data_IF_805820362147
#
_entry.id   IF_805820362147
#
_cell.length_a   1.000
_cell.length_b   1.000
_cell.length_c   1.000
_cell.angle_alpha   90.00
_cell.angle_beta   90.00
_cell.angle_gamma   90.00
#
_symmetry.space_group_name_H-M   'P 1'
#
loop_
_entity.id
_entity.type
_entity.pdbx_description
1 polymer ?
#
# COMPACT_ATOMS: atom_id res chain seq x y z
N UNK A 1 25.96 -12.79 -27.28
CA UNK A 1 25.33 -12.25 -26.30
C UNK A 1 23.51 -12.46 -26.59
N UNK A 2 22.97 -12.53 -27.98
CA UNK A 2 21.19 -12.93 -27.99
C UNK A 2 21.14 -14.18 -27.68
N UNK A 3 21.87 -14.93 -26.98
CA UNK A 3 21.67 -16.07 -26.23
C UNK A 3 21.22 -16.02 -24.87
N UNK A 4 22.16 -15.33 -24.11
CA UNK A 4 22.15 -15.03 -22.83
C UNK A 4 21.28 -13.81 -22.85
N UNK A 5 20.76 -13.41 -23.79
CA UNK A 5 19.25 -12.27 -23.73
C UNK A 5 18.07 -13.21 -23.28
N UNK A 6 17.98 -14.48 -24.42
CA UNK A 6 16.90 -15.34 -24.85
C UNK A 6 16.41 -15.84 -23.22
N UNK A 7 17.85 -16.34 -22.41
CA UNK A 7 17.81 -16.90 -21.74
C UNK A 7 16.70 -16.11 -20.26
N UNK A 8 17.74 -14.58 -20.24
CA UNK A 8 17.06 -13.83 -19.56
C UNK A 8 15.63 -13.13 -19.74
N UNK A 9 14.54 -13.53 -21.25
CA UNK A 9 13.72 -12.93 -21.27
C UNK A 9 12.73 -14.15 -20.85
N UNK A 10 13.33 -15.43 -21.89
CA UNK A 10 12.37 -16.32 -21.01
C UNK A 10 12.12 -16.28 -19.60
N UNK A 11 13.06 -16.39 -18.92
CA UNK A 11 12.81 -15.91 -17.20
C UNK A 11 11.93 -15.29 -16.45
N UNK A 12 12.43 -13.83 -17.05
CA UNK A 12 11.14 -12.76 -16.96
C UNK A 12 9.87 -13.02 -17.61
N UNK A 13 9.74 -13.67 -18.63
CA UNK A 13 8.03 -13.81 -18.74
C UNK A 13 7.15 -14.52 -18.13
N UNK A 14 8.40 -15.41 -17.68
CA UNK A 14 7.68 -17.18 -16.63
C UNK A 14 7.39 -16.45 -15.60
N UNK A 15 8.17 -15.45 -14.84
CA UNK A 15 8.55 -14.66 -13.60
C UNK A 15 7.08 -13.75 -13.74
N UNK A 16 7.30 -13.08 -14.84
CA UNK A 16 5.55 -12.10 -15.13
C UNK A 16 4.29 -12.87 -15.45
N UNK A 17 4.42 -14.09 -15.29
CA UNK A 17 3.01 -14.63 -15.86
C UNK A 17 2.76 -15.54 -14.53
N UNK A 18 3.44 -15.49 -13.59
CA UNK A 18 3.12 -17.05 -12.55
C UNK A 18 3.40 -18.37 -13.29
N UNK A 19 4.20 -18.84 -13.89
CA UNK A 19 4.64 -19.51 -14.53
C UNK A 19 5.87 -20.48 -13.40
N UNK A 20 5.70 -21.75 -13.60
CA UNK A 20 7.08 -22.51 -12.88
C UNK A 20 8.18 -22.40 -13.03
N UNK A 21 9.12 -21.79 -12.62
CA UNK A 21 10.61 -21.64 -12.96
C UNK A 21 11.40 -22.13 -11.46
N UNK A 22 12.23 -22.74 -12.08
CA UNK A 22 13.32 -23.15 -11.23
C UNK A 22 14.19 -21.82 -10.72
N UNK A 23 15.32 -22.21 -9.73
CA UNK A 23 16.48 -21.23 -9.16
C UNK A 23 17.56 -20.98 -10.32
N UNK A 24 17.26 -21.87 -11.29
CA UNK A 24 18.16 -22.02 -12.74
C UNK A 24 17.95 -22.93 -13.68
N UNK A 25 17.74 -22.46 -14.48
CA UNK A 25 17.43 -23.17 -16.23
C UNK A 25 18.32 -22.89 -17.34
N UNK A 26 18.39 -24.31 -17.89
CA UNK A 26 19.10 -23.99 -19.15
C UNK A 26 18.35 -24.35 -20.45
N UNK A 27 19.08 -23.39 -21.12
CA UNK A 27 17.96 -23.67 -22.65
C UNK A 27 18.86 -23.45 -23.78
N UNK A 28 18.82 -24.73 -24.36
CA UNK A 28 19.97 -25.02 -25.76
C UNK A 28 19.07 -24.85 -26.52
N UNK A 29 20.14 -24.36 -27.63
CA UNK A 29 19.93 -23.88 -29.30
C UNK A 29 20.90 -24.46 -30.13
N UNK A 30 20.63 -25.86 -30.19
CA UNK A 30 21.71 -26.65 -31.18
C UNK A 30 22.90 -27.47 -30.36
N UNK A 31 24.22 -26.66 -30.79
CA UNK A 31 25.39 -26.99 -29.54
C UNK A 31 25.63 -26.26 -28.79
N UNK A 32 24.66 -24.54 -28.49
CA UNK A 32 25.02 -23.93 -27.52
C UNK A 32 24.14 -23.84 -26.50
N UNK A 33 24.38 -22.64 -25.05
CA UNK A 33 23.55 -23.03 -24.37
C UNK A 33 23.58 -21.29 -23.52
N UNK A 34 22.49 -21.23 -23.25
CA UNK A 34 21.96 -20.29 -21.72
C UNK A 34 22.20 -20.99 -20.91
N UNK A 35 22.47 -20.68 -19.74
CA UNK A 35 22.07 -20.99 -18.22
C UNK A 35 21.66 -19.46 -17.82
N UNK A 36 20.50 -19.78 -16.82
CA UNK A 36 19.81 -18.29 -16.20
C UNK A 36 19.75 -18.89 -15.13
N UNK A 37 20.35 -18.47 -14.08
CA UNK A 37 20.41 -18.16 -12.61
C UNK A 37 19.04 -17.02 -11.91
N UNK A 38 18.09 -17.28 -11.18
CA UNK A 38 17.14 -16.54 -10.17
C UNK A 38 17.58 -16.21 -8.84
N UNK A 39 18.28 -15.07 -8.85
CA UNK A 39 18.47 -14.42 -7.05
C UNK A 39 17.21 -14.10 -6.48
N UNK A 40 16.41 -14.65 -5.69
CA UNK A 40 15.82 -13.82 -4.47
C UNK A 40 17.01 -12.94 -3.70
N UNK A 41 16.81 -11.33 -4.48
CA UNK A 41 17.75 -10.86 -3.14
C UNK A 41 16.70 -10.24 -1.84
N UNK A 42 15.11 -9.89 -2.05
CA UNK A 42 14.74 -9.69 -1.32
C UNK A 42 12.71 -10.44 -1.59
N UNK A 43 12.19 -9.99 -0.83
CA UNK A 43 10.80 -10.49 -1.20
C UNK A 43 10.49 -9.12 -2.32
N UNK A 44 10.90 -8.40 -2.15
CA UNK A 44 10.74 -7.72 -3.41
C UNK A 44 11.48 -7.49 -5.26
N UNK A 45 12.68 -7.95 -4.72
CA UNK A 45 13.47 -7.92 -5.58
C UNK A 45 14.47 -8.90 -6.28
N UNK A 46 14.45 -9.58 -7.64
CA UNK A 46 14.70 -11.04 -7.92
C UNK A 46 15.91 -10.17 -8.87
N UNK A 47 17.24 -11.13 -8.91
CA UNK A 47 18.22 -11.21 -10.15
C UNK A 47 17.80 -12.02 -11.25
N UNK A 48 17.92 -12.16 -12.07
CA UNK A 48 18.27 -13.29 -13.37
C UNK A 48 19.80 -12.89 -13.90
N UNK A 49 20.39 -13.73 -13.78
CA UNK A 49 21.36 -13.46 -14.29
C UNK A 49 21.64 -14.95 -15.33
N UNK A 50 21.69 -14.75 -16.79
CA UNK A 50 21.85 -15.44 -17.99
C UNK A 50 23.29 -15.63 -18.29
N UNK A 51 24.09 -16.98 -18.35
CA UNK A 51 25.13 -17.12 -19.15
C UNK A 51 25.36 -17.57 -20.48
N UNK A 52 25.10 -16.70 -21.35
CA UNK A 52 25.09 -17.66 -22.98
C UNK A 52 26.47 -18.13 -23.57
N UNK A 53 26.47 -19.25 -23.80
CA UNK A 53 27.82 -19.72 -24.39
C UNK A 53 27.62 -20.47 -25.78
N UNK A 54 27.97 -19.60 -26.65
CA UNK A 54 28.29 -20.35 -27.90
C UNK A 54 29.41 -20.42 -28.31
N UNK A 55 29.84 -21.58 -29.27
CA UNK A 55 31.21 -22.00 -29.60
C UNK A 55 32.64 -21.18 -28.70
N UNK A 56 32.81 -21.48 -27.24
CA UNK A 56 33.70 -21.45 -26.61
C UNK A 56 33.27 -19.72 -26.18
N UNK A 57 32.84 -18.70 -26.68
CA UNK A 57 32.48 -17.56 -25.85
C UNK A 57 31.26 -17.21 -25.07
N UNK A 58 31.47 -16.64 -24.45
CA UNK A 58 30.40 -16.44 -23.31
C UNK A 58 30.61 -14.78 -23.34
N UNK A 59 29.09 -14.99 -22.86
CA UNK A 59 28.37 -13.55 -22.76
C UNK A 59 27.30 -13.85 -21.60
N UNK A 60 27.47 -12.61 -20.70
CA UNK A 60 26.78 -12.67 -19.38
C UNK A 60 25.28 -11.34 -19.59
N UNK A 61 23.95 -11.92 -18.92
CA UNK A 61 23.05 -10.63 -18.87
C UNK A 61 22.72 -10.82 -17.38
N UNK A 62 22.43 -9.48 -17.17
CA UNK A 62 21.89 -9.30 -15.67
C UNK A 62 20.70 -8.44 -15.56
N UNK A 63 19.75 -9.14 -15.42
CA UNK A 63 18.16 -8.42 -15.30
C UNK A 63 17.77 -8.27 -13.81
N UNK A 64 17.19 -6.52 -13.51
CA UNK A 64 17.08 -7.03 -11.99
C UNK A 64 15.84 -6.65 -12.19
N UNK A 65 14.78 -7.17 -11.19
CA UNK A 65 13.26 -7.07 -11.29
C UNK A 65 13.03 -6.50 -9.78
N UNK A 66 11.52 -5.58 -9.81
CA UNK A 66 11.18 -5.35 -9.03
C UNK A 66 9.81 -5.54 -8.69
N UNK A 67 9.44 -5.69 -7.43
CA UNK A 67 7.54 -5.28 -7.06
C UNK A 67 7.32 -4.06 -6.82
N UNK A 68 6.68 -3.58 -7.53
CA UNK A 68 5.93 -2.48 -6.62
C UNK A 68 6.63 -1.59 -6.47
N UNK A 69 5.97 -0.12 -6.91
CA UNK A 69 6.99 1.09 -6.42
C UNK A 69 6.64 1.54 -5.06
N UNK A 70 8.15 1.97 -4.58
CA UNK A 70 8.21 1.97 -3.41
C UNK A 70 7.55 3.46 -2.62
N UNK A 71 6.87 3.59 -1.86
CA UNK A 71 6.03 4.52 -1.50
C UNK A 71 6.36 5.18 0.15
N UNK A 72 7.40 6.23 -0.19
CA UNK A 72 8.03 6.82 1.17
C UNK A 72 7.03 7.86 1.83
N UNK A 73 6.22 7.43 2.92
CA UNK A 73 5.71 7.89 4.05
C UNK A 73 6.44 8.92 5.01
N UNK A 74 6.82 10.31 4.71
CA UNK A 74 8.01 11.07 5.62
C UNK A 74 7.32 11.42 7.02
N UNK A 75 5.71 11.32 6.94
CA UNK A 75 5.15 12.08 7.77
C UNK A 75 4.35 10.79 8.67
N UNK A 76 3.55 10.99 9.71
CA UNK A 76 2.13 10.50 10.24
C UNK A 76 1.50 10.61 9.54
N UNK A 77 0.94 12.37 9.27
CA UNK A 77 0.11 12.85 8.71
C UNK A 77 0.83 13.49 7.96
N UNK A 78 -0.33 13.62 6.34
CA UNK A 78 0.27 14.71 5.46
C UNK A 78 -0.71 15.11 5.18
N UNK A 79 -1.13 16.45 4.88
CA UNK A 79 -2.64 17.17 5.10
C UNK A 79 -2.62 17.76 3.85
N UNK A 80 -3.99 17.94 2.65
CA UNK A 80 -3.67 18.78 1.40
C UNK A 80 -4.00 20.10 2.03
N UNK A 81 -4.89 20.51 1.25
CA UNK A 81 -5.30 22.50 1.16
C UNK A 81 -6.03 22.28 1.99
N UNK A 82 -7.11 21.45 2.43
CA UNK A 82 -8.26 21.16 3.41
C UNK A 82 -8.02 21.54 4.73
N UNK A 83 -6.60 20.81 5.65
CA UNK A 83 -6.24 21.30 6.53
C UNK A 83 -6.69 20.03 7.39
N UNK A 84 -6.01 20.12 9.00
CA UNK A 84 -5.96 19.30 9.50
C UNK A 84 -6.57 19.97 10.90
N UNK A 85 -8.04 18.90 11.45
CA UNK A 85 -8.26 19.29 12.64
C UNK A 85 -8.70 18.23 14.39
N UNK A 86 -8.01 18.54 15.04
CA UNK A 86 -7.85 17.86 16.06
C UNK A 86 -8.82 18.39 17.37
N UNK A 87 -9.56 17.26 18.31
CA UNK A 87 -10.04 17.48 19.28
C UNK A 87 -10.39 16.61 20.28
N UNK A 88 -10.78 16.89 21.48
CA UNK A 88 -10.94 15.95 22.66
C UNK A 88 -10.35 14.78 22.77
N UNK A 89 -8.91 15.47 22.76
CA UNK A 89 -7.57 14.73 23.53
C UNK A 89 -7.46 14.07 22.01
N UNK A 90 -7.66 14.25 21.22
CA UNK A 90 -6.94 13.06 19.41
C UNK A 90 -5.74 14.09 19.52
N UNK A 91 -5.04 13.08 19.08
CA UNK A 91 -3.65 12.98 19.07
C UNK A 91 -2.35 12.41 17.92
N UNK A 92 -1.54 12.51 17.78
CA UNK A 92 -0.32 12.25 16.87
C UNK A 92 0.64 11.94 17.55
N UNK A 93 1.56 11.23 17.27
CA UNK A 93 2.30 10.56 18.03
C UNK A 93 3.42 10.31 16.85
N UNK A 94 3.95 11.21 16.09
CA UNK A 94 4.98 11.49 14.59
C UNK A 94 4.50 13.07 13.98
N UNK A 95 5.20 13.26 13.30
CA UNK A 95 5.56 14.78 12.34
C UNK A 95 4.31 14.27 11.72
N UNK A 96 3.92 15.89 11.62
CA UNK A 96 2.60 16.05 10.58
C UNK A 96 3.33 17.50 9.34
N UNK A 97 2.22 17.08 8.03
CA UNK A 97 2.43 17.76 7.16
C UNK A 97 1.98 18.20 6.83
N UNK A 98 1.14 19.37 6.65
CA UNK A 98 0.09 20.27 6.37
C UNK A 98 -0.15 21.41 5.18
N UNK A 99 -0.70 21.36 4.23
CA UNK A 99 -0.59 22.66 2.76
C UNK A 99 -2.00 23.55 3.24
N UNK A 100 -2.73 23.23 4.55
CA UNK A 100 -3.47 24.06 5.24
C UNK A 100 -3.25 24.81 6.44
N UNK A 101 -3.94 24.83 7.21
CA UNK A 101 -4.16 24.65 8.44
C UNK A 101 -3.80 23.79 9.33
N UNK A 102 -3.36 23.41 10.26
CA UNK A 102 -3.34 22.60 11.34
C UNK A 102 -3.99 23.37 12.60
N UNK A 103 -5.47 23.08 13.21
CA UNK A 103 -5.81 23.70 14.18
C UNK A 103 -6.59 22.53 15.21
N UNK A 104 -5.81 22.65 16.20
CA UNK A 104 -6.49 21.82 17.67
C UNK A 104 -7.69 22.54 18.59
N UNK A 105 -8.17 21.80 19.65
CA UNK A 105 -8.67 21.88 20.14
C UNK A 105 -8.60 21.08 22.13
N UNK A 106 -9.24 21.15 22.84
CA UNK A 106 -9.51 20.60 24.04
C UNK A 106 -8.53 19.12 24.42
N UNK A 107 -7.16 19.77 24.38
CA UNK A 107 -6.42 19.07 25.01
C UNK A 107 -5.51 17.51 23.94
N UNK A 108 -5.99 18.01 22.42
CA UNK A 108 -5.52 17.44 21.44
C UNK A 108 -3.79 17.42 21.29
N UNK A 109 -3.30 16.68 20.71
CA UNK A 109 -1.75 16.57 20.90
C UNK A 109 -0.93 16.12 19.34
N UNK A 110 0.32 16.15 19.23
CA UNK A 110 1.56 16.35 18.82
C UNK A 110 2.55 16.00 19.10
N UNK A 111 3.30 14.99 19.15
CA UNK A 111 4.47 15.03 19.81
C UNK A 111 5.80 14.98 18.90
N UNK A 112 5.90 14.35 17.80
CA UNK A 112 6.51 15.47 17.21
C UNK A 112 6.41 16.76 15.98
N UNK A 113 7.38 17.02 15.34
CA UNK A 113 6.82 18.31 14.57
C UNK A 113 5.89 18.64 13.61
N UNK A 114 5.56 19.81 13.97
CA UNK A 114 4.20 20.11 13.23
C UNK A 114 4.45 21.62 11.79
N UNK A 115 4.21 20.63 10.96
CA UNK A 115 4.59 21.80 9.76
C UNK A 115 3.68 22.04 8.98
N UNK A 116 3.20 22.72 8.63
CA UNK A 116 2.23 23.68 7.94
C UNK A 116 2.24 25.26 7.20
N UNK A 117 1.73 24.83 5.90
CA UNK A 117 1.94 25.87 4.84
C UNK A 117 1.07 27.15 5.49
N UNK A 118 -0.38 26.68 6.26
CA UNK A 118 -0.63 27.47 6.72
C UNK A 118 -0.54 27.78 8.27
N UNK A 119 -1.29 28.20 9.17
CA UNK A 119 -1.44 28.55 10.52
C UNK A 119 -1.61 27.20 11.61
N UNK A 120 -0.79 27.19 12.68
CA UNK A 120 -0.77 25.81 13.93
C UNK A 120 -1.67 26.66 14.75
N UNK A 121 -2.69 26.24 15.28
CA UNK A 121 -2.91 26.61 16.75
C UNK A 121 -4.06 26.04 17.46
N UNK A 122 -4.06 25.86 18.51
CA UNK A 122 -5.00 25.65 19.65
C UNK A 122 -4.73 23.82 19.58
N UNK A 123 -3.40 23.44 19.55
CA UNK A 123 -3.02 22.15 19.45
C UNK A 123 -1.71 22.16 20.15
N UNK A 124 -1.36 21.19 21.06
CA UNK A 124 -0.09 21.30 21.82
C UNK A 124 0.90 19.95 20.97
N UNK A 125 2.11 21.39 20.63
CA UNK A 125 3.23 20.31 20.18
C UNK A 125 3.98 20.24 20.83
N UNK A 126 5.17 19.16 20.69
CA UNK A 126 6.27 18.60 21.47
C UNK A 126 7.13 18.90 20.92
N UNK A 127 7.21 18.91 19.51
CA UNK A 127 9.21 18.93 18.45
C UNK A 127 8.45 20.74 18.11
N UNK A 128 9.39 21.05 17.19
CA UNK A 128 9.45 22.10 16.61
C UNK A 128 8.08 22.56 15.81
N UNK A 129 7.45 23.59 15.55
CA UNK A 129 6.76 24.55 14.96
C UNK A 129 6.85 25.40 13.32
N UNK A 130 6.32 25.19 12.52
CA UNK A 130 6.89 26.00 11.72
C UNK A 130 5.89 26.39 10.43
N UNK A 131 5.48 27.19 10.07
CA UNK A 131 4.50 27.72 9.20
C UNK A 131 4.74 28.19 8.38
N UNK A 132 3.97 28.71 7.19
CA UNK A 132 4.58 29.49 5.83
C UNK A 132 5.34 28.99 5.34
N UNK A 133 5.45 27.45 5.07
CA UNK A 133 6.30 25.71 4.25
C UNK A 133 5.53 26.27 3.15
N UNK A 134 6.34 25.54 1.71
CA UNK A 134 5.87 25.30 0.38
C UNK A 134 5.11 23.77 0.44
N UNK A 135 3.99 24.45 -0.55
CA UNK A 135 3.00 22.66 0.05
C UNK A 135 3.88 21.45 -0.61
N UNK A 136 3.69 20.90 -0.44
CA UNK A 136 4.12 19.33 -0.95
C UNK A 136 2.95 18.00 -1.55
N UNK A 137 3.61 17.64 -2.70
CA UNK A 137 2.54 16.72 -2.93
C UNK A 137 2.47 15.26 -2.13
N UNK A 138 1.16 14.50 -2.84
CA UNK A 138 1.19 13.29 -2.35
C UNK A 138 1.95 12.25 -2.94
N UNK A 139 2.27 11.25 -2.33
CA UNK A 139 3.57 9.88 -2.81
C UNK A 139 2.95 9.59 -4.25
N UNK A 140 1.80 8.99 -3.75
CA UNK A 140 0.89 8.26 -5.15
C UNK A 140 0.20 9.05 -6.27
N UNK A 141 0.71 8.74 -7.25
CA UNK A 141 0.03 9.39 -8.39
C UNK A 141 -1.01 8.96 -8.95
N UNK A 142 -2.21 9.76 -9.83
CA UNK A 142 -3.03 8.97 -10.48
C UNK A 142 -2.72 7.91 -11.20
N UNK A 143 -1.53 7.87 -11.97
CA UNK A 143 -1.34 6.86 -13.27
C UNK A 143 -1.36 5.39 -12.37
N UNK A 144 -0.15 5.53 -11.04
CA UNK A 144 0.04 4.22 -10.00
C UNK A 144 -1.63 3.43 -9.65
N UNK A 145 -2.59 4.74 -9.15
CA UNK A 145 -3.75 4.06 -8.33
C UNK A 145 -4.74 3.44 -10.14
N UNK A 146 -4.26 3.66 -10.98
CA UNK A 146 -5.16 3.36 -12.46
C UNK A 146 -4.57 2.11 -12.39
N UNK A 147 -3.08 1.99 -12.29
CA UNK A 147 -2.25 0.51 -12.50
C UNK A 147 -3.35 -0.59 -11.40
N UNK A 148 -3.05 -0.04 -10.72
CA UNK A 148 -3.52 -0.94 -9.09
C UNK A 148 -5.24 -1.42 -9.84
N UNK A 149 -5.91 -0.49 -10.33
CA UNK A 149 -7.01 -1.10 -10.67
C UNK A 149 -7.17 -1.79 -11.51
N UNK A 150 -6.62 -1.59 -12.69
CA UNK A 150 -6.37 -2.33 -13.78
C UNK A 150 -6.11 -3.91 -13.80
N UNK A 151 -5.30 -4.10 -12.59
CA UNK A 151 -4.43 -5.12 -12.21
C UNK A 151 -5.75 -5.92 -11.46
N UNK A 152 -5.88 -5.37 -10.32
CA UNK A 152 -7.45 -5.96 -9.92
C UNK A 152 -8.33 -6.16 -10.37
N UNK A 153 -8.61 -5.41 -11.66
CA UNK A 153 -9.31 -6.24 -13.04
C UNK A 153 -9.26 -7.11 -13.67
N UNK A 154 -7.81 -7.20 -13.79
CA UNK A 154 -7.21 -8.28 -14.51
C UNK A 154 -7.61 -9.63 -14.22
N UNK A 155 -7.92 -9.31 -12.59
CA UNK A 155 -7.94 -10.73 -11.63
C UNK A 155 -9.80 -11.09 -11.78
N UNK A 156 -10.44 -10.49 -12.56
CA UNK A 156 -11.66 -10.45 -12.71
C UNK A 156 -12.73 -9.80 -12.46
N UNK A 157 -13.94 -9.80 -12.35
CA UNK A 157 -14.81 -8.57 -11.83
C UNK A 157 -16.05 -10.02 -11.18
N UNK A 158 -16.28 -9.77 -9.77
CA UNK A 158 -17.63 -10.05 -9.27
C UNK A 158 -18.62 -8.97 -8.93
N UNK A 159 -19.89 -9.02 -8.22
CA UNK A 159 -20.94 -8.42 -7.86
C UNK A 159 -20.59 -8.17 -6.48
N UNK A 160 -21.48 -7.35 -5.77
CA UNK A 160 -21.34 -6.92 -4.41
C UNK A 160 -21.33 -8.19 -3.69
N UNK A 161 -20.53 -8.50 -2.81
CA UNK A 161 -19.66 -8.89 -1.17
C UNK A 161 -19.94 -8.79 -0.25
N UNK A 162 -20.75 -9.52 0.62
CA UNK A 162 -21.44 -9.63 2.05
C UNK A 162 -20.61 -11.04 2.66
N UNK A 163 -19.50 -10.67 3.86
CA UNK A 163 -18.98 -11.75 4.56
C UNK A 163 -19.80 -11.92 5.98
N UNK A 164 -20.17 -12.67 6.56
CA UNK A 164 -20.33 -12.83 8.41
C UNK A 164 -19.79 -13.96 9.00
N UNK A 165 -19.09 -14.54 8.17
CA UNK A 165 -18.22 -16.26 8.53
C UNK A 165 -16.80 -15.04 8.69
N UNK A 166 -16.10 -16.72 8.83
CA UNK A 166 -14.47 -16.97 8.43
C UNK A 166 -14.02 -17.74 7.30
N UNK A 167 -13.24 -17.44 7.16
CA UNK A 167 -12.21 -18.28 6.27
C UNK A 167 -12.55 -17.77 4.39
N UNK A 168 -13.15 -16.61 4.39
CA UNK A 168 -13.42 -15.58 3.20
C UNK A 168 -11.88 -15.75 2.24
N UNK A 169 -11.90 -15.76 1.21
CA UNK A 169 -10.59 -15.47 0.40
C UNK A 169 -10.82 -14.69 -0.79
N UNK A 170 -10.15 -13.31 -1.31
CA UNK A 170 -10.58 -12.73 -2.09
C UNK A 170 -8.97 -12.05 -2.73
N UNK A 171 -9.49 -11.68 -4.00
CA UNK A 171 -8.24 -11.32 -4.83
C UNK A 171 -6.95 -11.94 -5.49
N UNK A 172 -6.51 -11.25 -6.68
CA UNK A 172 -6.75 -10.04 -7.18
C UNK A 172 -8.07 -10.22 -7.50
N UNK A 173 -9.14 -8.33 -7.72
CA UNK A 173 -10.30 -8.55 -8.05
C UNK A 173 -10.88 -6.74 -7.89
N UNK A 174 -11.59 -7.17 -9.28
CA UNK A 174 -12.51 -5.65 -9.15
C UNK A 174 -13.99 -6.40 -8.67
N UNK A 175 -14.41 -5.57 -7.55
CA UNK A 175 -16.24 -5.71 -6.96
C UNK A 175 -16.93 -4.69 -7.35
N UNK A 176 -17.80 -5.15 -8.64
CA UNK A 176 -18.53 -4.14 -9.15
C UNK A 176 -19.25 -3.98 -8.42
N UNK A 177 -19.70 -2.80 -7.08
CA UNK A 177 -20.22 -2.58 -5.87
C UNK A 177 -20.11 -2.30 -4.95
N UNK A 178 -20.71 -3.16 -3.85
CA UNK A 178 -20.07 -2.83 -1.87
C UNK A 178 -19.25 -4.39 -1.44
N UNK A 179 -18.66 -3.63 -1.11
CA UNK A 179 -17.75 -4.89 0.28
C UNK A 179 -18.62 -4.75 1.79
N UNK A 180 -18.95 -5.40 1.92
CA UNK A 180 -19.78 -5.58 3.59
C UNK A 180 -19.00 -6.64 4.32
N UNK A 181 -18.36 -6.31 5.41
CA UNK A 181 -17.93 -7.43 6.53
C UNK A 181 -18.63 -7.14 7.83
N UNK A 182 -19.04 -7.91 8.74
CA UNK A 182 -19.92 -7.58 9.64
C UNK A 182 -19.80 -9.21 11.09
N UNK A 183 -20.03 -9.06 12.01
CA UNK A 183 -19.92 -9.92 13.10
C UNK A 183 -18.51 -10.97 13.00
N UNK A 184 -17.69 -10.49 12.97
CA UNK A 184 -16.53 -11.17 13.26
C UNK A 184 -16.21 -11.96 11.97
N UNK A 185 -16.85 -11.55 10.82
CA UNK A 185 -16.27 -11.75 9.78
C UNK A 185 -14.78 -11.58 9.02
N UNK A 186 -14.32 -12.99 8.54
CA UNK A 186 -13.02 -12.21 8.33
C UNK A 186 -12.60 -12.81 7.21
N UNK A 187 -11.54 -11.72 6.25
CA UNK A 187 -11.20 -11.65 4.60
C UNK A 187 -9.83 -11.54 4.60
N UNK A 188 -9.62 -12.75 3.66
CA UNK A 188 -7.87 -12.62 3.38
C UNK A 188 -8.08 -12.46 2.04
N UNK A 189 -7.04 -11.43 1.78
CA UNK A 189 -6.64 -10.97 -0.01
C UNK A 189 -5.68 -11.68 0.18
N UNK A 190 -5.39 -11.76 -0.80
CA UNK A 190 -4.08 -12.46 -1.74
C UNK A 190 -4.06 -11.67 -3.07
N UNK A 191 -4.02 -10.29 -3.42
CA UNK A 191 -4.21 -9.57 -4.34
C UNK A 191 -5.09 -8.20 -4.14
N UNK A 192 -4.26 -7.83 -5.11
CA UNK A 192 -4.75 -5.83 -5.08
C UNK A 192 -6.84 -6.11 -5.30
N UNK A 193 -7.56 -5.86 -4.36
CA UNK A 193 -9.12 -5.38 -4.35
C UNK A 193 -9.16 -3.62 -4.62
N UNK A 194 -10.10 -3.36 -5.62
CA UNK A 194 -11.10 -2.73 -6.53
C UNK A 194 -12.22 -2.45 -5.87
N UNK A 195 -12.82 -2.12 -5.22
CA UNK A 195 -14.35 -1.87 -4.80
C UNK A 195 -14.89 -0.66 -5.13
N UNK A 196 -15.64 -0.86 -6.03
CA UNK A 196 -16.44 0.50 -7.14
C UNK A 196 -17.22 1.30 -6.23
N UNK A 197 -18.56 0.25 -5.15
CA UNK A 197 -19.03 0.74 -4.41
C UNK A 197 -18.73 1.38 -2.87
N UNK A 198 -19.21 0.93 -1.93
CA UNK A 198 -18.90 1.36 -0.31
C UNK A 198 -17.79 0.14 0.16
N UNK A 199 -17.09 0.01 0.88
CA UNK A 199 -16.59 -0.24 1.87
C UNK A 199 -17.14 -0.59 3.32
N UNK A 200 -17.84 -1.69 3.67
CA UNK A 200 -18.09 -1.36 5.28
C UNK A 200 -17.58 -2.76 5.76
N UNK A 201 -16.89 -2.41 7.19
CA UNK A 201 -16.53 -2.93 8.03
C UNK A 201 -17.46 -2.53 9.26
N UNK A 202 -17.64 -3.87 10.28
CA UNK A 202 -18.30 -3.51 11.68
C UNK A 202 -18.14 -4.76 12.27
N UNK A 203 -18.07 -4.57 14.02
CA UNK A 203 -18.36 -5.57 14.76
C UNK A 203 -17.24 -6.91 14.76
N UNK A 204 -16.01 -6.42 14.93
CA UNK A 204 -14.87 -7.44 15.08
C UNK A 204 -14.95 -7.76 13.84
N UNK A 205 -15.01 -7.05 12.63
CA UNK A 205 -14.69 -8.33 11.32
C UNK A 205 -13.12 -7.63 11.22
N UNK A 206 -12.41 -8.52 10.24
CA UNK A 206 -11.13 -8.50 9.97
C UNK A 206 -11.17 -8.93 8.49
N UNK A 207 -10.18 -7.77 7.83
CA UNK A 207 -9.62 -7.90 6.36
C UNK A 207 -7.51 -8.28 6.92
N UNK A 208 -7.49 -8.91 5.92
CA UNK A 208 -5.64 -9.40 6.41
C UNK A 208 -5.42 -9.94 4.92
N UNK A 209 -4.20 -9.52 4.83
CA UNK A 209 -2.99 -10.20 3.31
C UNK A 209 -2.70 -11.76 4.07
N UNK A 210 -2.90 -12.28 2.63
CA UNK A 210 -2.23 -13.69 2.81
C UNK A 210 -0.94 -14.08 3.55
N UNK A 211 -0.55 -15.28 3.71
CA UNK A 211 0.71 -15.49 4.61
C UNK A 211 1.64 -15.06 3.43
N UNK A 212 1.16 -15.35 1.94
CA UNK A 212 2.23 -15.72 0.55
C UNK A 212 2.44 -13.72 0.75
N UNK A 213 2.40 -13.05 1.00
CA UNK A 213 2.96 -11.59 0.58
C UNK A 213 4.35 -11.69 1.68
N UNK A 214 4.76 -12.17 2.31
CA UNK A 214 5.32 -12.24 3.31
C UNK A 214 5.81 -10.89 3.95
N UNK A 215 6.60 -9.99 3.67
CA UNK A 215 6.86 -8.46 4.31
C UNK A 215 6.04 -7.61 3.39
N UNK A 216 5.76 -8.19 2.32
CA UNK A 216 5.13 -7.28 1.48
C UNK A 216 3.44 -6.44 1.98
N UNK A 217 3.30 -5.81 0.99
CA UNK A 217 1.92 -4.45 1.15
C UNK A 217 1.02 -5.16 0.38
N UNK A 218 -0.44 -4.78 0.87
CA UNK A 218 -1.39 -4.89 0.10
C UNK A 218 -2.04 -3.40 0.47
N UNK A 219 -3.08 -3.63 -1.04
CA UNK A 219 -3.98 -2.73 -1.23
C UNK A 219 -5.36 -2.91 -1.69
N UNK A 220 -6.21 -2.15 -1.04
CA UNK A 220 -7.71 -2.05 -1.01
C UNK A 220 -8.24 -0.61 -1.86
N UNK A 221 -8.59 -1.04 -2.83
CA UNK A 221 -9.09 0.49 -3.59
C UNK A 221 -10.66 0.81 -3.36
N UNK A 222 -11.10 2.13 -2.96
CA UNK A 222 -12.92 2.17 -2.99
C UNK A 222 -12.93 3.44 -3.79
N UNK A 223 -13.98 3.30 -4.65
CA UNK A 223 -14.68 4.23 -5.37
C UNK A 223 -15.34 5.14 -4.96
N UNK A 224 -16.34 4.31 -3.34
CA UNK A 224 -17.04 4.92 -2.73
C UNK A 224 -16.58 5.28 -1.60
N UNK A 225 -17.64 5.52 -0.29
CA UNK A 225 -16.67 6.13 1.34
C UNK A 225 -17.02 4.68 1.66
N UNK A 226 -15.75 4.59 2.52
CA UNK A 226 -15.02 3.70 3.46
C UNK A 226 -15.78 3.85 4.90
N UNK A 227 -16.09 2.46 5.77
CA UNK A 227 -16.78 3.07 6.81
C UNK A 227 -16.22 1.68 7.98
N UNK A 228 -15.82 2.11 8.73
CA UNK A 228 -14.45 0.81 9.36
C UNK A 228 -15.36 1.04 11.16
N UNK A 229 -16.15 0.27 12.26
CA UNK A 229 -16.61 0.82 13.62
C UNK A 229 -16.36 -0.43 14.23
N UNK A 230 -16.71 -0.41 15.29
CA UNK A 230 -17.05 -1.06 16.27
C UNK A 230 -15.98 -2.38 16.26
N UNK A 231 -14.23 -1.84 16.46
CA UNK A 231 -13.55 -2.92 16.69
C UNK A 231 -13.19 -3.92 15.50
N UNK A 232 -13.44 -3.46 14.27
CA UNK A 232 -13.31 -3.74 13.05
C UNK A 232 -11.41 -3.76 13.03
N UNK A 233 -10.59 -4.26 12.24
CA UNK A 233 -9.23 -4.30 11.90
C UNK A 233 -8.55 -4.91 10.54
N UNK A 234 -7.55 -4.15 9.92
CA UNK A 234 -6.57 -4.60 9.45
C UNK A 234 -5.38 -5.10 9.76
N UNK A 235 -5.18 -6.36 8.82
CA UNK A 235 -3.97 -7.12 9.83
C UNK A 235 -2.99 -6.98 8.39
N UNK A 236 -1.74 -6.89 8.09
CA UNK A 236 -0.81 -7.18 7.24
C UNK A 236 -0.63 -9.13 7.04
N UNK A 237 0.44 -9.28 6.84
CA UNK A 237 0.66 -11.21 6.61
C UNK A 237 1.19 -12.00 7.26
N UNK A 238 0.89 -10.95 8.84
CA UNK A 238 1.96 -11.71 10.08
C UNK A 238 3.55 -11.40 9.65
N UNK A 239 4.16 -11.03 8.99
CA UNK A 239 5.18 -11.00 9.10
C UNK A 239 5.72 -9.20 9.11
N UNK A 240 6.67 -8.99 9.80
CA UNK A 240 7.24 -7.28 9.86
C UNK A 240 6.97 -6.54 9.42
N UNK A 241 6.52 -5.66 9.05
CA UNK A 241 6.81 -4.81 8.26
C UNK A 241 5.95 -4.63 6.74
N UNK A 242 4.96 -5.64 7.48
CA UNK A 242 3.39 -6.27 6.25
C UNK A 242 2.10 -5.29 6.65
N UNK A 243 1.89 -4.23 5.56
CA UNK A 243 0.43 -3.09 6.13
C UNK A 243 -0.50 -3.57 4.60
N UNK A 244 -1.30 -3.02 4.79
CA UNK A 244 -2.47 -3.15 4.29
C UNK A 244 -2.92 -1.57 4.25
N UNK A 245 -2.77 -0.94 2.76
CA UNK A 245 -2.92 0.64 1.84
C UNK A 245 -4.78 0.59 1.55
N UNK A 246 -5.73 1.28 2.95
CA UNK A 246 -6.92 1.60 1.94
C UNK A 246 -6.60 2.72 1.32
N UNK A 247 -6.77 2.80 0.17
CA UNK A 247 -6.77 3.78 -0.69
C UNK A 247 -8.41 4.56 -1.36
N UNK A 248 -8.95 5.63 -1.39
CA UNK A 248 -9.88 5.76 -1.40
C UNK A 248 -9.62 7.22 -2.25
N UNK A 249 -10.50 6.80 -3.48
CA UNK A 249 -10.57 7.55 -5.08
C UNK A 249 -11.48 9.07 -4.45
N UNK A 250 -12.55 8.45 -3.61
CA UNK A 250 -13.78 9.18 -3.40
C UNK A 250 -13.70 10.76 -2.89
N UNK A 251 -14.31 11.71 -3.60
CA UNK A 251 -14.27 13.24 -2.99
C UNK A 251 -15.19 13.60 -2.09
N UNK A 252 -15.83 12.59 -1.20
CA UNK A 252 -16.53 12.96 -0.43
C UNK A 252 -16.13 13.68 0.44
N UNK A 253 -17.16 14.74 1.69
CA UNK A 253 -16.57 14.84 3.08
C UNK A 253 -16.27 13.63 4.09
N UNK A 254 -16.33 12.15 3.75
CA UNK A 254 -16.47 11.51 4.74
C UNK A 254 -15.77 10.44 3.70
N UNK A 255 -15.14 10.13 2.79
CA UNK A 255 -14.55 9.32 1.83
C UNK A 255 -13.87 8.16 2.64
N UNK A 256 -13.47 8.51 4.11
CA UNK A 256 -12.84 7.03 4.90
C UNK A 256 -13.02 7.66 6.36
N UNK A 257 -14.03 6.82 6.94
CA UNK A 257 -14.43 7.33 8.28
C UNK A 257 -14.09 5.85 9.01
N UNK A 258 -13.49 6.01 10.73
CA UNK A 258 -13.06 4.72 11.41
C UNK A 258 -13.39 5.34 12.71
N UNK A 259 -14.35 4.57 13.66
CA UNK A 259 -15.05 4.99 15.20
C UNK A 259 -14.94 3.47 15.67
N UNK A 260 -14.97 3.99 16.95
CA UNK A 260 -15.46 2.88 17.91
C UNK A 260 -14.46 1.79 17.84
N UNK A 261 -13.28 2.58 18.22
CA UNK A 261 -11.98 1.29 18.38
C UNK A 261 -11.46 0.63 17.18
N UNK A 262 -11.92 1.21 15.76
CA UNK A 262 -11.71 0.74 14.52
C UNK A 262 -10.15 0.90 14.36
N UNK A 263 -9.69 -0.22 14.14
CA UNK A 263 -8.30 0.26 13.76
C UNK A 263 -7.84 0.02 12.22
N UNK A 264 -6.55 0.77 11.62
CA UNK A 264 -6.03 0.64 10.38
C UNK A 264 -4.36 0.84 10.23
N UNK A 265 -3.79 0.99 9.06
CA UNK A 265 -2.69 0.65 8.80
C UNK A 265 -2.27 2.14 8.12
N UNK A 266 -2.28 2.09 7.23
CA UNK A 266 -2.30 3.21 5.82
C UNK A 266 -3.49 3.67 5.34
N UNK A 267 -4.40 4.89 5.65
CA UNK A 267 -4.81 5.34 5.11
C UNK A 267 -4.89 6.21 4.21
N UNK A 268 -5.05 6.41 2.64
CA UNK A 268 -4.54 7.33 1.84
C UNK A 268 -6.37 7.97 0.81
N UNK A 269 -6.53 9.03 0.75
CA UNK A 269 -7.51 9.86 0.56
C UNK A 269 -7.47 11.20 -0.44
N UNK A 270 -6.42 11.44 -1.47
CA UNK A 270 -6.09 12.95 -1.89
C UNK A 270 -7.19 13.40 -2.14
N UNK A 271 -8.40 13.05 -2.60
CA UNK A 271 -9.27 14.40 -3.01
C UNK A 271 -10.32 14.17 -2.12
N UNK A 272 -10.14 13.60 -0.85
CA UNK A 272 -11.20 13.56 0.40
C UNK A 272 -11.20 13.17 1.64
N UNK A 273 -11.56 13.56 2.40
CA UNK A 273 -11.83 13.69 3.52
C UNK A 273 -11.56 12.11 4.77
N UNK A 274 -10.63 12.23 5.84
CA UNK A 274 -10.51 11.28 6.65
C UNK A 274 -11.19 11.51 8.07
N UNK A 275 -11.99 10.88 8.44
CA UNK A 275 -12.37 11.22 9.83
C UNK A 275 -12.59 10.11 10.90
N UNK A 276 -11.49 10.26 11.81
CA UNK A 276 -11.47 9.18 13.07
C UNK A 276 -11.73 9.59 14.40
N UNK A 277 -12.36 9.63 15.35
CA UNK A 277 -13.42 9.52 16.39
C UNK A 277 -13.21 7.89 17.07
N UNK A 278 -13.67 8.39 18.55
CA UNK A 278 -14.33 7.23 19.67
C UNK A 278 -13.00 6.27 19.66
N UNK A 279 -11.79 6.86 19.62
CA UNK A 279 -10.70 4.95 20.30
C UNK A 279 -10.08 4.68 18.85
N UNK A 280 -10.38 5.66 17.43
CA UNK A 280 -10.05 4.70 16.37
C UNK A 280 -8.23 5.00 16.38
N UNK A 281 -7.56 3.99 15.51
CA UNK A 281 -6.17 4.22 15.89
C UNK A 281 -5.67 3.64 14.18
N UNK A 282 -4.53 4.41 14.03
CA UNK A 282 -4.01 4.03 12.60
C UNK A 282 -2.65 4.47 13.18
N UNK A 283 -1.56 4.14 11.78
CA UNK A 283 -0.35 4.47 11.88
C UNK A 283 0.08 6.11 10.53
N UNK A 284 -0.30 5.73 9.87
CA UNK A 284 -0.12 6.79 8.65
C UNK A 284 -1.75 7.49 8.40
N UNK A 285 -1.93 8.48 7.74
CA UNK A 285 -2.38 8.77 6.87
C UNK A 285 -2.08 10.14 6.09
N UNK A 286 -2.84 9.99 4.58
CA UNK A 286 -2.44 10.83 3.61
C UNK A 286 -3.67 11.21 2.75
N UNK A 287 -4.38 12.82 3.24
CA UNK A 287 -5.83 13.36 3.07
C UNK A 287 -5.69 14.37 2.18
N UNK A 288 -6.64 15.08 1.52
CA UNK A 288 -7.46 16.36 1.19
C UNK A 288 -7.18 17.10 2.52
N UNK A 289 -8.29 16.28 3.79
CA UNK A 289 -8.30 17.05 4.53
C UNK A 289 -8.56 15.58 5.69
N UNK A 290 -8.34 16.13 6.89
CA UNK A 290 -8.13 14.98 8.21
C UNK A 290 -8.78 15.25 9.40
N UNK A 291 -9.24 14.97 9.80
CA UNK A 291 -10.67 15.52 11.45
C UNK A 291 -10.14 14.34 12.35
N UNK A 292 -9.64 14.51 13.20
CA UNK A 292 -9.68 13.44 14.45
C UNK A 292 -10.22 14.39 15.48
N UNK A 293 -11.18 12.97 16.34
CA UNK A 293 -11.64 13.53 17.38
C UNK A 293 -11.84 12.71 18.70
N UNK A 294 -12.01 12.92 19.78
CA UNK A 294 -12.42 12.04 21.17
C UNK A 294 -11.84 10.44 21.01
N UNK A 295 -10.21 10.88 21.50
CA UNK A 295 -9.43 10.42 21.72
C UNK A 295 -9.04 9.31 20.42
N UNK A 296 -8.79 9.19 19.24
CA UNK A 296 -8.36 8.90 18.45
C UNK A 296 -6.59 9.31 17.75
N UNK A 297 -6.31 8.69 17.64
CA UNK A 297 -4.85 8.19 17.80
C UNK A 297 -3.88 8.11 16.01
N UNK A 298 -2.88 8.65 15.76
CA UNK A 298 -2.06 8.20 14.63
C UNK A 298 -0.89 7.47 15.64
N UNK A 299 -0.37 6.77 15.36
CA UNK A 299 1.09 6.61 15.85
C UNK A 299 1.86 6.20 14.51
N UNK A 300 2.68 6.67 14.51
CA UNK A 300 3.62 6.34 12.56
C UNK A 300 4.69 5.67 13.44
N UNK A 301 4.96 5.13 12.09
CA UNK A 301 6.45 3.77 12.53
C UNK A 301 7.32 4.12 11.41
N UNK A 302 8.31 3.94 11.78
CA UNK A 302 9.39 4.58 11.00
C UNK A 302 9.68 3.06 10.12
N UNK A 303 8.97 2.15 10.43
CA UNK A 303 9.16 1.25 8.80
C UNK A 303 8.37 1.99 7.87
N UNK A 304 7.17 2.43 7.73
CA UNK A 304 6.39 3.19 6.49
C UNK A 304 7.03 3.87 5.46
N UNK A 305 8.35 4.33 6.23
CA UNK A 305 9.68 4.96 5.25
C UNK A 305 9.90 4.25 4.17
N UNK A 306 10.27 3.10 4.50
CA UNK A 306 10.12 1.84 3.00
C UNK A 306 8.95 1.10 2.77
N UNK A 307 8.21 1.75 3.57
CA UNK A 307 6.84 0.63 2.62
C UNK A 307 6.59 0.71 0.63
N UNK A 308 6.55 -0.87 0.32
CA UNK A 308 6.46 -0.79 -0.91
C UNK A 308 5.33 -1.81 -1.27
N UNK A 309 4.64 -1.01 -1.87
CA UNK A 309 2.98 -1.09 -1.96
C UNK A 309 3.31 -2.13 -3.95
N UNK A 310 3.08 -3.56 -3.30
CA UNK A 310 2.91 -4.31 -5.10
C UNK A 310 1.34 -4.84 -4.54
N UNK A 311 1.39 -5.08 -5.89
CA UNK A 311 -0.32 -5.79 -6.41
C UNK A 311 -0.29 -7.38 -5.38
N UNK A 312 0.36 -7.92 -4.78
CA UNK A 312 0.53 -8.83 -4.03
C UNK A 312 1.71 -9.87 -4.28
N UNK A 313 1.56 -11.35 -3.98
CA UNK A 313 2.13 -12.61 -4.14
C UNK A 313 2.61 -12.71 -5.72
N UNK A 314 1.52 -12.17 -6.09
CA UNK A 314 1.73 -12.05 -7.85
C UNK A 314 1.94 -10.92 -8.54
N UNK A 315 1.93 -9.93 -7.58
CA UNK A 315 2.67 -8.49 -8.16
C UNK A 315 3.38 -8.39 -9.64
N UNK A 316 2.92 -7.60 -10.47
CA UNK A 316 3.62 -7.36 -11.55
C UNK A 316 5.20 -6.70 -11.10
N UNK A 317 6.21 -8.05 -11.77
CA UNK A 317 7.15 -7.47 -11.82
C UNK A 317 7.94 -6.75 -12.92
N UNK A 318 8.75 -5.70 -12.45
CA UNK A 318 9.04 -4.26 -13.46
C UNK A 318 10.75 -4.37 -13.56
N UNK A 319 11.25 -4.40 -14.42
CA UNK A 319 12.51 -4.33 -15.06
C UNK A 319 13.11 -2.91 -14.28
N UNK A 320 14.11 -2.96 -13.40
CA UNK A 320 14.56 -1.70 -12.83
C UNK A 320 15.94 -1.60 -13.89
N UNK A 321 16.55 -2.90 -14.06
CA UNK A 321 17.66 -2.64 -14.83
C UNK A 321 18.18 -3.67 -15.73
N UNK A 322 18.70 -3.43 -17.17
CA UNK A 322 19.46 -4.75 -17.79
C UNK A 322 20.81 -3.97 -18.73
N UNK A 323 21.39 -4.94 -17.98
CA UNK A 323 22.98 -4.79 -18.43
C UNK A 323 23.53 -6.04 -18.99
N UNK A 324 24.69 -5.85 -19.99
CA UNK A 324 25.97 -6.96 -20.35
C UNK A 324 26.66 -6.61 -19.08
N UNK A 325 26.91 -7.84 -18.37
CA UNK A 325 27.86 -8.00 -17.20
C UNK A 325 28.87 -8.86 -17.52
N UNK A 326 30.71 -8.53 -17.19
CA UNK A 326 31.48 -9.69 -17.82
C UNK A 326 31.42 -10.50 -16.69
#
# INVERSE_FOLDING_TARGET
>A
YFLAESGSEDAFYRILNNMTIGTSETMTLDSNSATTSIIDNDFNSKSIVSLGNVSSYQRKTKLTLATGVGISFHYGIQVGQGGFQLSNNAGVNGNVYSNGNIIGSNGSFITGDAFAVGAVSGVNVSGQTQVGLSPEDFPISNDQITAWKDEAAAGGTVGSQTFSDTGNVLGPKKIQGNLTLSNNAQLTINGTLWITGNLTLSNNSIIRLASGYGAGDGIIIVDGISTLSNGSDFYGSGSAGSYIMLLSTSNSGSAVTLSNSATAVILYAANGTVQLSNSAQVKQISAKTISLSNNAVISYEQGLVNAAFSSGPSGSWEVQSWQESQ
#
